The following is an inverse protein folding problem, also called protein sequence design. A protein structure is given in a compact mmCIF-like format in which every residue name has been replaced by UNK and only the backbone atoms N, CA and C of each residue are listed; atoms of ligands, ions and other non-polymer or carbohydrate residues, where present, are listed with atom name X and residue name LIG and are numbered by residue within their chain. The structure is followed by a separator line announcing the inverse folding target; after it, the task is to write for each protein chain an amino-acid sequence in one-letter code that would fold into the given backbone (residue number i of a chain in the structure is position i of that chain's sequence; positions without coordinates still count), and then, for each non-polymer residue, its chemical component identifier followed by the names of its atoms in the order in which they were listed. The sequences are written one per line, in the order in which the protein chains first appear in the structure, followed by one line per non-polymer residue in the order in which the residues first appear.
data_IF_990669913841
#
_entry.id   IF_990669913841
#
_cell.length_a   1.000
_cell.length_b   1.000
_cell.length_c   1.000
_cell.angle_alpha   90.00
_cell.angle_beta   90.00
_cell.angle_gamma   90.00
#
_symmetry.space_group_name_H-M   'P 1'
#
loop_
_entity.id
_entity.type
_entity.pdbx_description
1 polymer ?
#
# COMPACT_ATOMS: atom_id res chain seq x y z
N UNK A 1 31.12 67.79 33.94
CA UNK A 1 29.44 68.45 34.59
C UNK A 1 28.57 67.79 33.82
N UNK A 2 28.03 66.80 34.41
CA UNK A 2 27.11 66.16 35.54
C UNK A 2 26.15 67.14 35.62
N UNK A 3 25.25 66.03 35.17
CA UNK A 3 24.04 66.29 35.56
C UNK A 3 23.06 64.74 35.33
N UNK A 4 23.10 64.22 36.47
CA UNK A 4 21.83 62.86 36.79
C UNK A 4 20.23 63.34 36.54
N UNK A 5 19.49 62.54 36.43
CA UNK A 5 18.45 61.86 36.66
C UNK A 5 17.11 61.07 35.55
N UNK A 6 16.18 60.57 36.16
CA UNK A 6 15.93 59.54 37.03
C UNK A 6 15.97 58.20 36.70
N UNK A 7 15.42 57.50 37.84
CA UNK A 7 15.11 55.73 37.45
C UNK A 7 13.83 55.93 37.78
N UNK A 8 13.14 55.57 36.77
CA UNK A 8 11.54 54.94 36.98
C UNK A 8 11.47 53.40 37.45
N UNK A 9 10.87 53.58 38.70
CA UNK A 9 10.38 51.93 39.61
C UNK A 9 9.15 52.04 39.07
N UNK A 10 9.46 50.56 38.18
CA UNK A 10 8.26 49.79 37.48
C UNK A 10 7.87 48.93 38.94
N UNK A 11 6.83 48.73 39.12
CA UNK A 11 5.96 48.23 39.80
C UNK A 11 4.93 46.47 39.29
N UNK A 12 5.86 45.53 39.12
CA UNK A 12 5.35 44.47 38.53
C UNK A 12 4.60 43.83 39.39
N UNK A 13 2.93 43.80 39.81
CA UNK A 13 2.27 43.27 40.27
C UNK A 13 2.34 41.41 39.65
N UNK A 14 3.02 40.38 40.29
CA UNK A 14 2.44 38.88 39.68
C UNK A 14 1.25 38.81 40.25
N UNK A 15 0.37 38.50 39.43
CA UNK A 15 -0.78 37.88 40.25
C UNK A 15 -0.47 36.01 39.59
N UNK A 16 -0.24 35.85 41.01
CA UNK A 16 -0.22 34.08 40.94
C UNK A 16 -1.65 33.36 40.68
N UNK A 17 -1.72 32.66 39.21
CA UNK A 17 -2.57 31.58 38.91
C UNK A 17 -2.67 30.06 40.03
N UNK A 18 -3.10 29.83 40.08
CA UNK A 18 -3.24 28.10 41.10
C UNK A 18 -2.83 27.07 40.08
N UNK A 19 -1.86 26.66 40.46
CA UNK A 19 -1.08 25.44 40.19
C UNK A 19 -1.82 24.39 39.77
N UNK A 20 -2.87 23.81 38.78
CA UNK A 20 -3.80 22.56 38.95
C UNK A 20 -2.67 21.56 38.39
N UNK A 21 -2.58 20.59 39.58
CA UNK A 21 -1.99 19.47 39.87
C UNK A 21 -2.28 18.83 39.12
N UNK A 22 -2.14 18.28 37.79
CA UNK A 22 -2.00 17.27 36.99
C UNK A 22 -1.39 15.94 37.39
N UNK A 23 -2.57 15.10 37.39
CA UNK A 23 -2.23 13.64 38.26
C UNK A 23 -0.89 13.42 36.94
N UNK A 24 0.12 12.80 37.42
CA UNK A 24 1.29 12.44 36.69
C UNK A 24 1.41 11.13 36.45
N UNK A 25 0.57 10.61 36.68
CA UNK A 25 0.27 8.54 37.05
C UNK A 25 0.94 8.51 35.58
N UNK A 26 1.67 7.03 35.04
CA UNK A 26 2.15 6.96 34.15
C UNK A 26 1.03 6.05 33.82
N UNK A 27 -0.20 6.41 32.65
CA UNK A 27 -0.84 5.43 32.14
C UNK A 27 -0.35 4.18 31.54
N UNK A 28 -0.89 3.43 32.29
CA UNK A 28 -0.73 1.61 31.95
C UNK A 28 -0.94 1.83 30.82
N UNK A 29 0.09 1.01 29.71
CA UNK A 29 -0.05 1.22 28.45
C UNK A 29 -1.43 -0.24 28.63
N UNK A 30 -2.16 0.74 27.39
CA UNK A 30 -3.46 -0.40 27.28
C UNK A 30 -2.95 -1.66 26.85
N UNK A 31 -3.85 -2.51 27.32
CA UNK A 31 -3.24 -3.76 26.62
C UNK A 31 -4.07 -4.52 25.78
N UNK A 32 -4.71 -3.31 24.45
CA UNK A 32 -4.99 -3.67 23.46
C UNK A 32 -3.64 -3.57 22.25
N UNK A 33 -2.57 -2.65 22.97
CA UNK A 33 -1.48 -2.23 21.69
C UNK A 33 -0.23 -2.88 22.70
N UNK A 34 -0.26 -3.69 23.20
CA UNK A 34 1.03 -4.47 23.67
C UNK A 34 0.98 -5.90 23.40
N UNK A 35 1.81 -6.28 22.28
CA UNK A 35 2.33 -7.58 21.83
C UNK A 35 1.98 -8.44 22.99
N UNK A 36 1.54 -9.99 22.86
CA UNK A 36 1.58 -10.90 23.98
C UNK A 36 3.16 -11.19 23.92
N UNK A 37 3.50 -11.47 25.73
CA UNK A 37 4.88 -11.53 25.78
C UNK A 37 5.80 -13.07 25.15
N UNK A 38 5.00 -13.80 23.94
CA UNK A 38 5.81 -14.33 23.41
C UNK A 38 5.73 -14.28 22.49
N UNK A 39 5.66 -12.88 21.57
CA UNK A 39 6.21 -12.12 20.32
C UNK A 39 7.41 -11.74 20.29
N UNK A 40 8.64 -12.60 19.97
CA UNK A 40 10.14 -12.16 20.13
C UNK A 40 10.20 -11.21 19.09
N UNK A 41 10.68 -10.43 19.24
CA UNK A 41 11.34 -8.74 17.82
C UNK A 41 11.80 -9.45 16.84
N UNK A 42 11.52 -9.70 15.68
CA UNK A 42 11.96 -10.54 14.48
C UNK A 42 11.50 -11.78 14.21
N UNK A 43 10.74 -12.31 15.16
CA UNK A 43 9.98 -13.91 14.60
C UNK A 43 8.66 -13.83 13.86
N UNK A 44 8.49 -14.08 12.91
CA UNK A 44 7.00 -14.34 11.88
C UNK A 44 5.96 -14.07 12.97
N UNK A 45 4.90 -13.21 12.78
CA UNK A 45 3.49 -13.50 13.82
C UNK A 45 3.12 -15.07 13.36
N UNK A 46 2.58 -15.73 14.24
CA UNK A 46 2.16 -17.30 14.00
C UNK A 46 1.13 -16.96 13.07
N UNK A 47 0.64 -17.88 12.42
CA UNK A 47 -0.80 -17.80 11.79
C UNK A 47 -1.80 -17.92 12.85
N UNK A 48 -2.65 -17.21 12.53
CA UNK A 48 -3.82 -16.99 13.15
C UNK A 48 -4.81 -18.13 13.91
N UNK A 49 -5.30 -18.23 15.15
CA UNK A 49 -6.00 -19.10 15.13
C UNK A 49 -7.25 -19.82 14.09
N UNK A 50 -7.29 -21.07 14.22
CA UNK A 50 -8.12 -21.90 13.36
C UNK A 50 -9.54 -21.62 13.06
N UNK A 51 -10.07 -21.14 14.44
CA UNK A 51 -11.71 -20.43 14.38
C UNK A 51 -11.39 -19.58 13.63
N UNK A 52 -10.54 -18.25 13.91
CA UNK A 52 -10.69 -17.10 13.38
C UNK A 52 -10.50 -16.84 11.89
N UNK A 53 -9.65 -17.82 11.37
CA UNK A 53 -9.84 -18.11 9.70
C UNK A 53 -10.74 -18.77 9.22
N UNK A 54 -11.59 -19.45 9.83
CA UNK A 54 -13.28 -19.90 9.46
C UNK A 54 -13.89 -18.84 9.71
N UNK A 55 -13.87 -17.87 10.57
CA UNK A 55 -14.80 -16.48 10.73
C UNK A 55 -14.62 -15.72 9.38
N UNK A 56 -13.46 -15.76 9.26
CA UNK A 56 -12.78 -14.87 7.76
C UNK A 56 -13.06 -15.09 6.69
N UNK A 57 -13.25 -16.78 6.54
CA UNK A 57 -13.40 -17.35 4.79
C UNK A 57 -14.50 -17.52 5.29
N UNK A 58 -15.71 -17.46 5.92
CA UNK A 58 -17.24 -17.52 6.28
C UNK A 58 -17.58 -16.36 5.51
N UNK A 59 -17.13 -15.41 5.74
CA UNK A 59 -17.73 -13.95 5.63
C UNK A 59 -16.99 -12.86 4.39
N UNK A 60 -15.49 -13.56 4.28
CA UNK A 60 -14.92 -13.44 2.55
C UNK A 60 -16.21 -14.12 1.69
N UNK A 61 -16.32 -15.01 1.76
CA UNK A 61 -17.54 -16.16 0.69
C UNK A 61 -18.77 -15.54 0.98
N UNK A 62 -19.18 -14.98 2.26
CA UNK A 62 -20.58 -14.74 2.03
C UNK A 62 -21.07 -13.64 0.44
N UNK A 63 -22.63 -13.94 0.19
CA UNK A 63 -22.90 -12.82 -0.78
C UNK A 63 -23.23 -11.46 -0.27
N UNK A 64 -23.40 -11.03 0.94
CA UNK A 64 -23.56 -9.83 1.26
C UNK A 64 -22.24 -8.83 1.45
N UNK A 65 -22.16 -8.31 0.70
CA UNK A 65 -20.69 -6.89 0.89
C UNK A 65 -20.30 -6.65 1.95
N UNK A 66 -21.38 -6.08 3.51
CA UNK A 66 -20.93 -6.30 4.79
C UNK A 66 -20.44 -6.94 5.12
N UNK A 67 -20.69 -8.43 5.32
CA UNK A 67 -19.81 -9.20 5.73
C UNK A 67 -18.62 -9.65 4.91
N UNK A 68 -18.46 -9.20 3.76
CA UNK A 68 -16.85 -9.11 2.75
C UNK A 68 -16.39 -8.25 3.59
N UNK A 69 -16.97 -7.30 3.99
CA UNK A 69 -16.27 -5.46 4.66
C UNK A 69 -15.87 -5.96 5.95
N UNK A 70 -16.39 -6.62 6.42
CA UNK A 70 -16.54 -6.82 8.09
C UNK A 70 -14.60 -7.67 7.59
N UNK A 71 -14.82 -9.04 7.33
CA UNK A 71 -13.56 -9.44 6.58
C UNK A 71 -12.36 -8.76 6.10
N UNK A 72 -12.75 -7.90 5.66
CA UNK A 72 -11.69 -6.54 5.17
C UNK A 72 -10.78 -5.96 6.32
N UNK A 73 -11.64 -5.45 7.22
CA UNK A 73 -11.72 -4.57 8.52
C UNK A 73 -10.87 -5.78 9.67
N UNK A 74 -11.04 -6.66 9.56
CA UNK A 74 -10.87 -7.72 10.25
C UNK A 74 -9.10 -7.60 10.10
N UNK A 75 -9.33 -8.08 8.66
CA UNK A 75 -7.59 -8.07 8.07
C UNK A 75 -7.01 -6.90 8.27
N UNK A 76 -7.41 -6.02 7.90
CA UNK A 76 -6.76 -4.31 8.48
C UNK A 76 -5.73 -4.34 9.45
N UNK A 77 -7.18 -4.59 10.26
CA UNK A 77 -7.03 -4.44 12.08
C UNK A 77 -5.25 -5.53 12.22
N UNK A 78 -5.26 -6.70 11.89
CA UNK A 78 -4.83 -7.21 11.90
C UNK A 78 -3.33 -7.37 11.21
N UNK A 79 -3.04 -6.22 10.37
CA UNK A 79 -2.43 -6.06 9.48
C UNK A 79 -1.63 -5.16 10.30
N UNK A 80 -2.14 -3.83 10.59
CA UNK A 80 -2.12 -2.67 11.59
C UNK A 80 -1.36 -3.63 12.73
N UNK A 81 -1.91 -4.31 13.67
CA UNK A 81 -1.08 -4.77 14.81
C UNK A 81 -0.01 -5.70 14.29
N UNK A 82 0.22 -5.95 13.05
CA UNK A 82 1.57 -6.73 12.75
C UNK A 82 1.38 -8.35 13.31
N UNK A 83 -0.32 -9.07 13.50
CA UNK A 83 -0.44 -10.44 14.06
C UNK A 83 -1.02 -11.27 12.36
N UNK A 84 -1.11 -10.52 11.31
CA UNK A 84 -1.26 -11.06 10.07
C UNK A 84 0.51 -11.82 9.50
N UNK A 85 0.54 -12.53 9.53
CA UNK A 85 2.01 -13.51 9.00
C UNK A 85 1.79 -13.46 7.73
N UNK A 86 3.27 -13.34 7.35
CA UNK A 86 3.19 -13.37 5.11
C UNK A 86 3.25 -14.98 4.97
N UNK A 87 3.52 -16.06 6.03
CA UNK A 87 3.51 -17.65 5.79
C UNK A 87 1.94 -17.95 6.03
N UNK A 88 1.33 -17.17 6.52
CA UNK A 88 -0.35 -17.58 6.60
C UNK A 88 -0.87 -18.21 5.34
N UNK A 89 -0.65 -18.71 4.27
CA UNK A 89 -1.08 -19.17 3.34
C UNK A 89 -2.61 -19.26 3.22
N UNK A 90 -3.04 -19.36 4.25
CA UNK A 90 -5.04 -19.75 4.34
C UNK A 90 -5.23 -18.55 4.70
N UNK A 91 -4.88 -17.68 5.64
CA UNK A 91 -5.46 -15.97 5.28
C UNK A 91 -4.86 -15.72 4.20
N UNK A 92 -3.78 -15.39 3.71
CA UNK A 92 -3.20 -15.27 2.15
C UNK A 92 -4.53 -14.99 1.00
N UNK A 93 -5.07 -16.85 1.90
CA UNK A 93 -5.45 -17.11 0.31
C UNK A 93 -7.38 -16.87 0.69
N UNK A 94 -7.59 -16.40 1.46
CA UNK A 94 -9.07 -15.68 1.42
C UNK A 94 -8.28 -13.73 0.98
N UNK A 95 -7.67 -13.66 1.20
CA UNK A 95 -7.30 -12.26 0.77
C UNK A 95 -7.25 -12.56 -0.99
N UNK A 96 -6.57 -13.48 -1.16
CA UNK A 96 -6.72 -13.48 -3.06
C UNK A 96 -8.11 -13.67 -3.20
N UNK A 97 -9.12 -14.61 -2.81
CA UNK A 97 -10.51 -14.43 -2.79
C UNK A 97 -11.26 -12.88 -3.10
N UNK A 98 -10.61 -12.18 -1.75
CA UNK A 98 -11.35 -11.05 -1.89
C UNK A 98 -10.75 -10.12 -3.22
N UNK A 99 -9.36 -9.98 -3.28
CA UNK A 99 -8.97 -9.23 -4.25
C UNK A 99 -9.20 -9.56 -5.78
N UNK A 100 -10.06 -11.24 -6.17
CA UNK A 100 -9.77 -11.49 -7.44
C UNK A 100 -11.45 -12.37 -7.70
N UNK A 101 -11.95 -11.65 -6.75
CA UNK A 101 -13.58 -12.46 -6.63
C UNK A 101 -14.80 -11.04 -7.29
N UNK A 102 -15.55 -11.68 -7.93
CA UNK A 102 -16.33 -10.86 -9.29
C UNK A 102 -15.92 -10.72 -9.83
N UNK A 103 -14.82 -10.87 -10.60
CA UNK A 103 -14.27 -10.23 -12.09
C UNK A 103 -15.76 -10.64 -12.84
N UNK A 104 -16.47 -11.46 -12.86
CA UNK A 104 -17.11 -11.76 -13.95
C UNK A 104 -18.45 -10.73 -13.96
N UNK A 105 -18.40 -10.01 -15.22
CA UNK A 105 -19.61 -9.23 -15.28
C UNK A 105 -20.88 -9.85 -14.93
N UNK A 106 -21.82 -9.15 -14.62
CA UNK A 106 -22.72 -9.22 -13.98
C UNK A 106 -23.35 -9.71 -12.69
N UNK A 107 -22.20 -10.50 -11.67
CA UNK A 107 -21.97 -10.92 -10.49
C UNK A 107 -22.46 -9.99 -9.77
N UNK A 108 -23.79 -9.79 -8.40
CA UNK A 108 -23.71 -9.00 -7.80
C UNK A 108 -22.80 -9.15 -6.81
N UNK A 109 -21.72 -9.44 -6.41
CA UNK A 109 -20.41 -9.63 -5.93
C UNK A 109 -19.35 -9.07 -6.46
N UNK A 110 -19.54 -8.02 -7.31
CA UNK A 110 -18.39 -7.28 -8.02
C UNK A 110 -18.48 -6.03 -7.84
N UNK A 111 -17.92 -5.90 -6.22
CA UNK A 111 -17.53 -4.45 -5.66
C UNK A 111 -15.89 -4.53 -5.60
N UNK A 112 -15.49 -3.30 -6.86
CA UNK A 112 -13.80 -3.31 -6.50
C UNK A 112 -13.47 -2.47 -5.63
N UNK A 113 -14.38 -1.57 -4.88
CA UNK A 113 -13.90 -0.99 -3.76
C UNK A 113 -13.19 -2.11 -2.51
N UNK A 114 -14.01 -3.17 -2.44
CA UNK A 114 -13.52 -4.60 -1.82
C UNK A 114 -12.29 -4.97 -2.18
N UNK A 115 -12.20 -5.29 -3.55
CA UNK A 115 -10.72 -5.80 -4.37
C UNK A 115 -9.63 -4.97 -4.47
N UNK A 116 -9.79 -3.46 -4.54
CA UNK A 116 -8.99 -2.69 -3.74
C UNK A 116 -8.60 -2.37 -3.07
N UNK A 117 -9.29 -2.54 -1.67
CA UNK A 117 -8.70 -2.93 -0.25
C UNK A 117 -8.22 -4.37 0.03
N UNK A 118 -8.51 -5.30 -0.44
CA UNK A 118 -8.18 -6.61 -0.13
C UNK A 118 -6.27 -6.25 -1.15
N UNK A 119 -6.80 -6.04 -2.06
CA UNK A 119 -5.22 -5.77 -2.44
C UNK A 119 -4.19 -4.86 -1.79
N UNK A 120 -4.29 -3.63 -1.16
CA UNK A 120 -3.86 -2.55 -0.50
C UNK A 120 -3.61 -3.93 0.53
N UNK A 121 -4.16 -4.44 1.17
CA UNK A 121 -3.65 -5.37 2.28
C UNK A 121 -2.94 -6.32 2.24
N UNK A 122 -2.53 -6.70 0.75
CA UNK A 122 -1.69 -8.05 0.57
C UNK A 122 -0.27 -6.85 0.36
N UNK A 123 -0.46 -5.90 -0.30
CA UNK A 123 0.51 -5.53 -0.46
C UNK A 123 1.47 -4.66 1.25
N UNK A 124 0.52 -4.89 1.92
CA UNK A 124 0.87 -4.58 3.14
C UNK A 124 1.79 -5.63 4.16
N UNK A 125 0.78 -7.00 3.80
CA UNK A 125 1.42 -8.08 4.46
C UNK A 125 3.00 -8.50 3.57
N UNK A 126 2.60 -8.19 2.35
CA UNK A 126 3.89 -8.62 1.57
C UNK A 126 4.59 -9.74 1.63
N UNK A 127 5.97 -10.45 1.37
CA UNK A 127 6.66 -11.55 1.01
C UNK A 127 6.25 -12.36 -0.36
N UNK A 128 6.42 -12.82 -0.97
CA UNK A 128 6.77 -13.55 -2.15
C UNK A 128 5.26 -14.24 -2.80
N UNK A 129 4.59 -14.57 -1.73
CA UNK A 129 3.24 -15.25 -1.74
C UNK A 129 2.44 -14.11 -1.88
N UNK A 130 2.45 -12.89 -1.69
CA UNK A 130 1.42 -11.70 -1.78
C UNK A 130 2.03 -11.39 -3.18
N UNK A 131 3.56 -10.61 -3.32
CA UNK A 131 3.84 -10.39 -4.89
C UNK A 131 3.23 -11.62 -5.76
N UNK A 132 3.29 -12.63 -5.86
CA UNK A 132 2.56 -13.56 -6.56
C UNK A 132 0.62 -13.62 -6.93
N UNK A 133 0.34 -12.95 -5.99
CA UNK A 133 -1.10 -12.86 -5.45
C UNK A 133 -1.58 -11.59 -6.23
N UNK A 134 -0.57 -10.80 -6.25
CA UNK A 134 -1.12 -8.76 -6.56
C UNK A 134 -0.72 -9.14 -8.28
N UNK A 135 0.60 -9.73 -8.87
CA UNK A 135 1.13 -10.26 -10.08
C UNK A 135 -0.61 -10.87 -10.83
N UNK A 136 -0.78 -11.39 -10.15
CA UNK A 136 -2.52 -12.49 -10.77
C UNK A 136 -3.47 -11.11 -10.91
N UNK A 137 -3.72 -10.21 -9.76
CA UNK A 137 -4.54 -9.04 -10.19
C UNK A 137 -4.45 -8.07 -10.76
N UNK A 138 -2.94 -7.99 -11.40
CA UNK A 138 -2.66 -6.99 -12.43
C UNK A 138 -2.94 -7.87 -13.95
N UNK A 139 -2.84 -8.90 -13.80
CA UNK A 139 -2.93 -10.46 -14.99
C UNK A 139 -4.73 -9.69 -15.61
N UNK A 140 -5.50 -10.37 -14.57
CA UNK A 140 -6.57 -10.41 -14.57
C UNK A 140 -7.44 -9.62 -14.50
N UNK A 141 -7.59 -8.59 -13.67
CA UNK A 141 -8.58 -7.67 -13.05
C UNK A 141 -8.80 -6.73 -14.33
N UNK A 142 -10.03 -6.52 -15.04
CA UNK A 142 -10.56 -5.40 -15.94
C UNK A 142 -10.56 -3.97 -15.74
N UNK A 143 -10.61 -4.07 -13.95
CA UNK A 143 -10.80 -2.17 -13.40
C UNK A 143 -9.68 -2.19 -13.46
N UNK A 144 -9.48 -0.59 -14.15
CA UNK A 144 -8.28 -0.45 -13.86
C UNK A 144 -8.31 0.22 -12.29
N UNK A 145 -8.66 0.90 -11.64
CA UNK A 145 -8.43 1.57 -9.87
C UNK A 145 -7.87 0.03 -9.40
N UNK A 146 -8.56 -1.08 -9.47
CA UNK A 146 -8.05 -2.54 -8.70
C UNK A 146 -5.98 -2.76 -9.45
N UNK A 147 -6.28 -2.66 -10.47
CA UNK A 147 -5.16 -2.64 -11.55
C UNK A 147 -3.86 -1.55 -10.69
N UNK A 148 -3.80 -0.77 -10.62
CA UNK A 148 -3.53 0.33 -10.18
C UNK A 148 -3.30 0.64 -9.12
N UNK A 149 -4.09 -0.49 -8.03
CA UNK A 149 -3.49 -0.63 -6.41
C UNK A 149 -2.41 -1.85 -6.73
N UNK A 150 -3.00 -2.47 -7.44
CA UNK A 150 -1.99 -3.98 -7.46
C UNK A 150 -0.74 -3.75 -7.67
N UNK A 151 -0.55 -2.84 -8.44
CA UNK A 151 0.69 -2.27 -9.05
C UNK A 151 1.14 -1.41 -8.33
N UNK A 152 0.88 -0.74 -7.49
CA UNK A 152 1.20 0.10 -6.40
C UNK A 152 1.78 -0.61 -4.81
N UNK A 153 0.62 -1.71 -5.09
CA UNK A 153 1.56 -2.57 -3.88
C UNK A 153 2.37 -3.50 -4.28
N UNK A 154 2.75 -3.46 -5.42
CA UNK A 154 3.83 -4.54 -5.29
C UNK A 154 5.31 -3.53 -5.85
N UNK A 155 4.54 -1.83 -5.89
CA UNK A 155 5.98 -1.13 -5.85
C UNK A 155 6.22 -0.96 -4.75
N UNK A 156 5.13 -0.82 -3.47
CA UNK A 156 5.20 -0.92 -2.24
C UNK A 156 6.49 -2.33 -1.41
N UNK A 157 6.07 -3.59 -1.90
CA UNK A 157 7.20 -4.81 -1.66
C UNK A 157 8.71 -4.70 -2.20
N UNK A 158 9.00 -3.60 -3.07
CA UNK A 158 9.88 -3.31 -3.49
C UNK A 158 10.74 -5.24 -4.28
N UNK A 159 10.25 -5.59 -4.24
CA UNK A 159 11.10 -6.79 -5.37
C UNK A 159 12.21 -6.89 -6.08
N UNK A 160 12.71 -7.67 -6.02
CA UNK A 160 13.85 -7.83 -7.15
C UNK A 160 12.91 -7.73 -8.36
N UNK A 161 13.70 -6.92 -9.23
CA UNK A 161 13.75 -7.28 -10.50
C UNK A 161 13.45 -8.56 -11.28
N UNK A 162 12.82 -9.05 -11.90
CA UNK A 162 12.73 -10.14 -12.80
C UNK A 162 12.05 -10.12 -14.43
N UNK A 163 12.60 -10.35 -14.95
CA UNK A 163 11.46 -10.62 -16.00
C UNK A 163 10.73 -10.55 -16.44
N UNK A 164 9.88 -11.45 -15.35
CA UNK A 164 8.71 -12.00 -15.34
C UNK A 164 7.82 -10.54 -15.02
N UNK A 165 8.18 -10.03 -14.22
CA UNK A 165 7.80 -9.02 -13.60
C UNK A 165 7.42 -7.46 -14.62
N UNK A 166 8.95 -7.60 -15.61
CA UNK A 166 9.58 -6.76 -16.41
C UNK A 166 7.97 -6.99 -17.13
N UNK A 167 7.85 -7.71 -18.16
CA UNK A 167 7.09 -8.22 -19.07
C UNK A 167 5.47 -7.87 -18.46
N UNK A 168 5.05 -8.62 -17.50
CA UNK A 168 3.74 -8.22 -17.30
C UNK A 168 3.68 -6.40 -16.82
N UNK A 169 4.37 -5.59 -16.70
CA UNK A 169 4.28 -4.05 -16.22
C UNK A 169 4.40 -3.82 -18.32
N UNK A 170 4.99 -4.40 -18.82
CA UNK A 170 5.21 -3.75 -20.18
C UNK A 170 3.71 -4.00 -21.01
N UNK A 171 3.52 -5.10 -20.47
CA UNK A 171 2.21 -5.64 -21.21
C UNK A 171 1.55 -4.89 -20.88
N UNK A 172 0.67 -4.56 -19.65
CA UNK A 172 -0.07 -4.02 -19.03
C UNK A 172 0.13 -1.93 -19.66
N UNK A 173 1.11 -1.65 -19.74
CA UNK A 173 1.28 -0.31 -20.34
C UNK A 173 1.10 -0.09 -21.93
N UNK A 174 1.53 -1.48 -22.52
CA UNK A 174 1.45 -1.26 -24.20
C UNK A 174 -0.40 -1.84 -24.39
N UNK A 175 -0.92 -2.01 -23.32
CA UNK A 175 -2.26 -2.27 -23.23
C UNK A 175 -3.45 -1.01 -23.28
N UNK A 176 -2.64 0.44 -22.24
CA UNK A 176 -3.05 1.31 -22.25
C UNK A 176 -2.48 1.89 -23.27
N UNK A 177 -1.88 1.53 -24.14
CA UNK A 177 -1.16 2.63 -25.28
C UNK A 177 -2.58 2.70 -26.41
N UNK A 178 -3.54 1.19 -26.24
CA UNK A 178 -4.07 1.23 -27.80
C UNK A 178 -5.37 2.35 -27.56
N UNK A 179 -5.86 2.98 -26.03
CA UNK A 179 -6.88 3.53 -26.35
C UNK A 179 -7.32 4.98 -25.49
N UNK A 180 -5.85 5.46 -25.40
CA UNK A 180 -5.35 6.54 -24.58
C UNK A 180 -5.72 6.38 -22.63
N UNK A 181 -5.59 5.06 -22.65
CA UNK A 181 -5.73 4.64 -21.20
C UNK A 181 -5.78 5.35 -20.01
N UNK A 182 -6.19 4.63 -18.90
CA UNK A 182 -6.31 5.65 -17.22
C UNK A 182 -5.19 5.86 -17.27
N UNK A 183 -5.09 7.17 -16.68
CA UNK A 183 -3.74 8.03 -16.76
C UNK A 183 -3.44 7.72 -15.49
N UNK A 184 -4.04 7.35 -14.49
CA UNK A 184 -3.82 6.67 -13.03
C UNK A 184 -2.95 5.05 -12.94
N UNK A 185 -3.56 5.04 -13.74
CA UNK A 185 -2.79 3.45 -13.93
C UNK A 185 -1.19 3.28 -14.35
N UNK A 186 -1.06 3.74 -15.58
CA UNK A 186 0.28 4.32 -16.75
C UNK A 186 0.95 5.05 -15.22
N UNK A 187 0.34 6.04 -14.46
CA UNK A 187 1.52 6.73 -13.82
C UNK A 187 1.88 5.57 -12.45
N UNK A 188 0.96 4.93 -11.72
CA UNK A 188 0.86 3.83 -10.82
C UNK A 188 2.51 2.85 -11.43
N UNK A 189 2.61 2.23 -12.85
CA UNK A 189 3.18 1.52 -13.91
C UNK A 189 4.66 2.02 -13.35
N UNK A 190 4.75 3.74 -14.01
CA UNK A 190 5.37 4.14 -14.22
C UNK A 190 6.45 4.25 -12.71
N UNK A 191 6.05 4.78 -11.56
CA UNK A 191 6.17 4.89 -10.40
C UNK A 191 6.69 3.58 -9.60
N UNK A 192 5.86 2.50 -9.85
CA UNK A 192 6.38 1.08 -9.66
C UNK A 192 7.35 0.78 -10.33
N UNK A 193 7.82 0.58 -11.27
CA UNK A 193 9.21 0.68 -12.44
C UNK A 193 10.37 1.49 -11.75
N UNK A 194 10.36 3.12 -11.83
CA UNK A 194 11.16 3.55 -11.29
C UNK A 194 11.52 3.08 -9.65
N UNK A 195 10.56 2.98 -8.27
CA UNK A 195 10.77 3.03 -7.34
C UNK A 195 11.68 0.68 -7.18
N UNK A 196 11.25 0.23 -7.97
CA UNK A 196 11.52 -1.22 -7.96
C UNK A 196 13.20 -0.68 -8.46
N UNK A 197 13.65 0.11 -9.64
CA UNK A 197 14.98 0.22 -10.09
C UNK A 197 15.72 1.28 -9.40
N UNK A 198 15.21 1.88 -8.41
CA UNK A 198 15.94 2.50 -7.32
C UNK A 198 16.31 1.98 -6.27
N UNK A 199 15.67 1.24 -6.07
CA UNK A 199 15.58 -0.10 -4.48
C UNK A 199 15.81 -1.32 -5.01
N UNK A 200 16.73 -1.31 -6.14
CA UNK A 200 17.54 -2.71 -6.66
C UNK A 200 18.77 -2.75 -7.36
N UNK A 201 18.98 -3.47 -8.12
CA UNK A 201 19.82 -3.39 -9.90
C UNK A 201 19.68 -2.79 -10.36
N UNK A 202 18.25 -2.95 -11.14
CA UNK A 202 18.14 -2.15 -11.68
C UNK A 202 16.82 -3.27 -12.56
N UNK A 203 15.61 -2.53 -13.71
CA UNK A 203 15.62 -3.43 -14.84
C UNK A 203 16.19 -3.24 -15.80
N UNK A 204 16.29 -4.43 -16.33
CA UNK A 204 17.46 -4.09 -17.74
C UNK A 204 16.74 -4.68 -18.71
N UNK A 205 15.45 -4.89 -18.42
CA UNK A 205 14.36 -5.57 -19.22
C UNK A 205 14.31 -4.93 -20.98
N UNK A 206 14.41 -5.07 -22.00
CA UNK A 206 14.55 -4.13 -23.21
C UNK A 206 12.78 -3.77 -23.85
N UNK A 207 11.95 -4.75 -23.55
CA UNK A 207 10.80 -4.47 -23.68
C UNK A 207 10.16 -3.52 -22.39
N UNK A 208 10.37 -3.62 -21.13
CA UNK A 208 9.83 -2.48 -20.60
C UNK A 208 10.30 -0.88 -21.32
N UNK A 209 11.51 -1.20 -21.29
CA UNK A 209 12.24 0.11 -21.80
C UNK A 209 11.54 0.55 -22.96
N UNK A 210 11.53 -0.09 -23.99
CA UNK A 210 10.31 0.53 -24.85
C UNK A 210 9.24 0.48 -25.05
N UNK A 211 8.39 -0.08 -23.81
CA UNK A 211 7.19 0.00 -23.51
C UNK A 211 6.69 1.64 -22.94
N UNK A 212 7.69 1.87 -22.17
CA UNK A 212 7.94 3.46 -21.83
C UNK A 212 8.14 4.74 -22.76
N UNK A 213 9.28 3.95 -23.42
CA UNK A 213 9.05 5.00 -25.00
C UNK A 213 7.96 5.54 -25.53
N UNK A 214 7.25 4.41 -25.56
CA UNK A 214 6.00 4.36 -26.44
C UNK A 214 4.82 5.16 -26.07
N UNK A 215 4.92 5.14 -24.54
CA UNK A 215 4.07 5.88 -23.53
C UNK A 215 4.76 7.24 -23.57
N UNK A 216 5.50 7.54 -23.43
CA UNK A 216 6.16 8.81 -24.26
C UNK A 216 6.31 9.53 -25.34
N UNK A 217 6.39 8.71 -26.35
CA UNK A 217 5.70 8.98 -27.52
C UNK A 217 4.53 9.11 -27.85
N UNK A 218 3.52 8.49 -26.74
CA UNK A 218 2.06 8.19 -27.15
C UNK A 218 1.27 9.61 -27.16
N UNK A 219 -0.41 8.59 -27.30
CA UNK A 219 -1.12 10.29 -26.76
C UNK A 219 -1.62 10.20 -26.10
N UNK A 220 -0.87 10.38 -24.69
CA UNK A 220 -1.23 10.69 -23.09
C UNK A 220 -1.44 12.08 -23.01
N UNK A 221 -1.53 12.73 -21.63
CA UNK A 221 -1.60 13.87 -20.90
C UNK A 221 -0.17 14.15 -20.46
N UNK A 222 -0.08 15.34 -20.36
CA UNK A 222 1.55 15.89 -20.29
C UNK A 222 2.17 15.40 -18.93
N UNK A 223 1.42 15.34 -18.40
CA UNK A 223 1.68 14.48 -16.59
C UNK A 223 2.23 13.44 -17.10
N UNK A 224 1.99 12.79 -17.62
CA UNK A 224 2.19 10.63 -18.04
C UNK A 224 3.31 10.90 -18.83
N UNK A 225 3.27 12.13 -20.06
CA UNK A 225 5.07 11.95 -20.54
C UNK A 225 5.88 12.44 -20.01
N UNK A 226 6.04 13.59 -18.83
CA UNK A 226 6.99 13.76 -18.09
C UNK A 226 7.36 12.77 -17.24
N UNK A 227 6.58 12.38 -16.81
CA UNK A 227 6.38 11.25 -15.70
C UNK A 227 7.81 10.00 -16.28
N UNK A 228 6.98 9.36 -17.87
CA UNK A 228 7.66 8.74 -18.64
C UNK A 228 8.97 9.10 -18.56
N UNK A 229 9.55 10.52 -19.38
CA UNK A 229 10.39 11.06 -19.84
C UNK A 229 11.79 10.73 -17.95
N UNK A 230 10.88 10.98 -16.94
CA UNK A 230 11.61 11.35 -15.88
C UNK A 230 11.86 9.46 -15.57
N UNK A 231 10.98 8.63 -15.29
CA UNK A 231 11.73 7.16 -15.19
C UNK A 231 12.79 6.60 -16.17
N UNK A 232 12.65 7.13 -17.84
CA UNK A 232 13.62 6.79 -18.25
C UNK A 232 14.86 7.44 -18.35
N UNK A 233 14.99 8.32 -17.88
CA UNK A 233 16.09 9.13 -17.40
C UNK A 233 16.88 8.22 -16.04
N UNK A 234 16.08 7.91 -15.20
CA UNK A 234 16.22 7.58 -13.99
C UNK A 234 16.81 5.71 -14.35
N UNK A 235 16.59 5.37 -15.31
CA UNK A 235 16.51 3.64 -15.91
C UNK A 235 18.24 4.37 -16.83
N UNK A 236 18.45 5.15 -17.43
CA UNK A 236 19.47 5.58 -18.01
C UNK A 236 20.57 5.97 -16.75
N UNK A 237 20.28 6.41 -16.10
CA UNK A 237 21.52 6.85 -14.97
C UNK A 237 22.25 5.84 -13.83
N UNK A 238 22.12 4.81 -14.16
CA UNK A 238 22.73 3.59 -14.08
C UNK A 238 23.41 2.73 -14.43
#
# INVERSE_FOLDING_TARGET
MGTLRPLSMLVVIVLSAPQLLGDDTPRSPDPATTPPDWVRPGEPAPPLPEIERHVLRAQARAADPAMQKAALRRFETLVAAGALSRTDHESLAVLAYLATHGTYIGSARNDPLIRIRATAVLGDVGGQAALDLLAEVVRTDTETAVVAEAVRSIGKLRPEPSSRLAVLLADRLKQQNTRAGDPALVIAILNTVESIHLNSWGFHDPELFLAIIEVYNGPHAANVRNTSLRVLNTMRGR
#
